data_IF_201966620206
#
_entry.id   IF_201966620206
#
_cell.length_a   1.000
_cell.length_b   1.000
_cell.length_c   1.000
_cell.angle_alpha   90.00
_cell.angle_beta   90.00
_cell.angle_gamma   90.00
#
_symmetry.space_group_name_H-M   'P 1'
#
loop_
_entity.id
_entity.type
_entity.pdbx_description
1 polymer ?
#
# COMPACT_ATOMS: atom_id res chain seq x y z
N UNK A 1 -14.12 17.91 1.33
CA UNK A 1 -12.94 16.77 0.64
C UNK A 1 -11.96 16.56 2.11
N UNK A 2 -11.33 15.11 1.86
CA UNK A 2 -10.42 14.99 3.14
C UNK A 2 -9.15 15.68 2.22
N UNK A 3 -7.69 15.61 3.08
CA UNK A 3 -6.64 15.88 2.15
C UNK A 3 -5.75 14.81 2.04
N UNK A 4 -6.42 13.72 2.82
CA UNK A 4 -5.42 12.40 2.07
C UNK A 4 -6.60 11.31 1.69
N UNK A 5 -6.04 10.80 0.53
CA UNK A 5 -7.07 9.49 -0.18
C UNK A 5 -6.62 8.34 0.33
N UNK A 6 -7.51 7.40 0.58
CA UNK A 6 -6.83 5.74 0.96
C UNK A 6 -7.51 5.09 -0.13
N UNK A 7 -7.01 4.30 -1.16
CA UNK A 7 -7.09 3.70 -2.51
C UNK A 7 -6.78 2.26 -1.95
N UNK A 8 -7.84 1.17 -2.08
CA UNK A 8 -7.27 -0.08 -1.43
C UNK A 8 -7.92 -1.47 -2.61
N UNK A 9 -7.58 -2.22 -2.85
CA UNK A 9 -8.51 -3.34 -3.52
C UNK A 9 -8.15 -5.07 -2.76
N UNK A 10 -9.36 -5.51 -3.09
CA UNK A 10 -9.24 -6.77 -1.46
C UNK A 10 -10.44 -7.85 -1.82
N UNK A 11 -9.97 -8.63 -1.96
CA UNK A 11 -10.52 -10.49 -2.01
C UNK A 11 -11.40 -10.50 -0.93
N UNK A 12 -10.50 -10.87 -0.17
CA UNK A 12 -10.61 -11.67 0.98
C UNK A 12 -11.00 -10.56 2.57
N UNK A 13 -10.86 -9.25 2.61
CA UNK A 13 -11.12 -8.48 2.94
C UNK A 13 -9.71 -8.14 4.12
N UNK A 14 -8.99 -8.90 4.22
CA UNK A 14 -7.63 -8.11 4.71
C UNK A 14 -6.93 -6.82 4.28
N UNK A 15 -6.83 -6.59 3.26
CA UNK A 15 -6.78 -5.64 2.42
C UNK A 15 -7.24 -4.01 2.85
N UNK A 16 -8.31 -4.30 2.87
CA UNK A 16 -9.45 -3.88 3.15
C UNK A 16 -9.92 -3.50 4.76
N UNK A 17 -9.53 -3.90 5.55
CA UNK A 17 -9.32 -3.83 7.05
C UNK A 17 -8.30 -3.25 7.34
N UNK A 18 -6.95 -3.20 7.23
CA UNK A 18 -5.88 -2.40 6.64
C UNK A 18 -6.23 -0.68 6.52
N UNK A 19 -6.99 -0.95 5.57
CA UNK A 19 -6.97 0.21 4.91
C UNK A 19 -8.30 1.04 6.15
N UNK A 20 -9.08 0.26 6.77
CA UNK A 20 -10.11 1.13 7.31
C UNK A 20 -9.35 1.93 8.95
N UNK A 21 -8.49 1.04 9.47
CA UNK A 21 -7.64 1.34 10.60
C UNK A 21 -6.98 2.21 10.24
N UNK A 22 -6.35 2.65 8.86
CA UNK A 22 -5.01 3.72 8.82
C UNK A 22 -6.11 5.06 8.32
N UNK A 23 -7.56 4.98 8.06
CA UNK A 23 -8.65 6.01 8.67
C UNK A 23 -8.72 6.28 9.70
N UNK A 24 -9.30 5.44 10.60
CA UNK A 24 -9.13 5.55 11.77
C UNK A 24 -8.17 5.93 12.64
N UNK A 25 -7.06 5.80 12.26
CA UNK A 25 -5.85 6.42 13.27
C UNK A 25 -5.74 8.02 12.19
N UNK A 26 -6.01 7.95 11.04
CA UNK A 26 -5.54 9.56 10.65
C UNK A 26 -7.13 10.55 11.01
N UNK A 27 -8.05 10.16 10.99
CA UNK A 27 -9.40 10.74 11.39
C UNK A 27 -10.38 10.24 10.15
N UNK A 28 -11.68 10.05 10.26
CA UNK A 28 -12.24 10.49 8.94
C UNK A 28 -12.91 11.51 8.64
N UNK A 29 -12.51 12.58 9.18
CA UNK A 29 -12.51 13.65 8.68
C UNK A 29 -11.00 14.16 7.75
N UNK A 30 -9.97 13.54 7.98
CA UNK A 30 -9.01 13.94 7.35
C UNK A 30 -8.73 12.93 5.85
N UNK A 31 -8.74 11.88 6.24
CA UNK A 31 -8.47 10.48 5.27
C UNK A 31 -10.07 10.38 4.41
N UNK A 32 -10.46 10.14 2.86
CA UNK A 32 -11.51 9.55 2.63
C UNK A 32 -10.92 8.27 2.26
N UNK A 33 -11.89 7.54 2.32
CA UNK A 33 -11.57 5.65 1.93
C UNK A 33 -12.19 5.37 0.20
N UNK A 34 -11.34 4.62 -0.39
CA UNK A 34 -11.86 3.74 -1.63
C UNK A 34 -11.60 3.10 -1.81
N UNK A 35 -12.62 1.86 -2.58
CA UNK A 35 -12.21 0.38 -3.49
C UNK A 35 -11.52 0.83 -4.35
N UNK A 36 -10.89 0.07 -4.77
CA UNK A 36 -10.35 0.92 -6.33
C UNK A 36 -11.37 0.29 -7.11
N UNK A 37 -11.80 -0.97 -7.19
CA UNK A 37 -13.01 -1.36 -8.07
C UNK A 37 -14.07 -0.52 -8.43
N UNK A 38 -14.21 0.60 -7.87
CA UNK A 38 -15.54 1.03 -7.41
C UNK A 38 -15.41 2.84 -7.75
N UNK A 39 -14.23 2.70 -7.93
CA UNK A 39 -13.38 4.37 -8.26
C UNK A 39 -12.67 4.87 -9.63
N UNK A 40 -12.47 6.03 -9.90
CA UNK A 40 -12.24 6.28 -11.20
C UNK A 40 -10.69 7.04 -10.74
N UNK A 41 -9.51 7.07 -11.88
CA UNK A 41 -8.69 7.94 -11.71
C UNK A 41 -8.76 9.25 -11.17
N UNK A 42 -9.67 9.92 -11.91
CA UNK A 42 -10.13 11.74 -11.76
C UNK A 42 -10.39 11.95 -10.39
N UNK A 43 -10.82 10.53 -9.92
CA UNK A 43 -10.78 11.00 -8.21
C UNK A 43 -9.55 11.31 -7.11
N UNK A 44 -8.84 9.58 -7.42
CA UNK A 44 -7.54 9.65 -7.11
C UNK A 44 -6.81 10.79 -7.58
N UNK A 45 -6.59 11.25 -8.93
CA UNK A 45 -5.82 12.38 -9.26
C UNK A 45 -6.09 13.78 -8.01
N UNK A 46 -7.42 13.75 -7.20
CA UNK A 46 -7.89 14.87 -6.42
C UNK A 46 -7.19 14.99 -5.23
N UNK A 47 -6.23 14.10 -4.91
CA UNK A 47 -5.66 13.95 -3.66
C UNK A 47 -4.25 14.09 -4.21
N UNK A 48 -3.25 14.88 -3.12
CA UNK A 48 -1.94 15.49 -2.86
C UNK A 48 -1.51 13.97 -2.28
N UNK A 49 -2.03 13.64 -1.14
CA UNK A 49 -1.58 12.57 -0.33
C UNK A 49 -2.38 11.09 -0.21
N UNK A 50 -1.52 10.24 -0.73
CA UNK A 50 -2.17 9.02 -0.75
C UNK A 50 -1.57 7.90 -0.08
N UNK A 51 -2.59 6.95 0.26
CA UNK A 51 -2.19 5.71 0.87
C UNK A 51 -2.99 4.39 0.16
N UNK A 52 -1.95 3.65 -0.75
CA UNK A 52 -2.58 2.78 -1.77
C UNK A 52 -2.19 1.10 -1.32
N UNK A 53 -3.01 1.15 -1.20
CA UNK A 53 -3.13 -0.71 -0.49
C UNK A 53 -3.54 -2.14 -1.83
N UNK A 54 -2.18 -2.58 -2.32
CA UNK A 54 -2.55 -3.31 -2.62
C UNK A 54 -1.99 -5.21 -2.57
N UNK A 55 -2.95 -6.29 -1.82
CA UNK A 55 -2.57 -7.64 -2.14
C UNK A 55 -1.49 -8.53 -3.02
N UNK A 56 -1.09 -9.25 -2.36
CA UNK A 56 -0.29 -10.01 -3.30
C UNK A 56 -1.09 -11.07 -3.17
N UNK A 57 -1.17 -11.68 -4.74
CA UNK A 57 -1.54 -13.21 -4.41
C UNK A 57 -0.60 -14.40 -5.63
N UNK A 58 -0.32 -15.71 -5.08
CA UNK A 58 0.21 -16.94 -5.73
C UNK A 58 1.61 -16.13 -6.12
N UNK A 59 1.76 -16.47 -7.18
CA UNK A 59 3.41 -16.29 -7.57
C UNK A 59 3.76 -14.30 -7.75
N UNK A 60 3.35 -13.78 -7.00
CA UNK A 60 3.72 -12.30 -6.96
C UNK A 60 2.34 -11.29 -7.36
N UNK A 61 1.65 -12.41 -7.77
CA UNK A 61 0.77 -11.46 -8.55
C UNK A 61 -0.33 -10.06 -7.63
N UNK A 62 -0.63 -9.28 -9.17
CA UNK A 62 -1.75 -8.15 -8.39
C UNK A 62 -3.50 -8.66 -8.22
N UNK A 63 -3.60 -7.94 -7.17
CA UNK A 63 -5.25 -8.31 -7.06
C UNK A 63 -6.11 -8.07 -8.35
N UNK A 64 -6.91 -8.71 -8.66
CA UNK A 64 -7.59 -8.50 -9.97
C UNK A 64 -8.29 -7.09 -10.10
N UNK A 65 -8.77 -6.40 -9.49
CA UNK A 65 -9.49 -5.44 -9.54
C UNK A 65 -7.97 -4.12 -9.89
N UNK A 66 -6.82 -4.31 -9.30
CA UNK A 66 -5.97 -3.49 -9.80
C UNK A 66 -5.23 -3.86 -10.97
N UNK A 67 -5.36 -5.06 -10.99
CA UNK A 67 -5.04 -5.14 -12.69
C UNK A 67 -5.92 -4.60 -13.90
N UNK A 68 -6.73 -4.05 -13.08
CA UNK A 68 -8.08 -3.64 -14.31
C UNK A 68 -7.71 -2.47 -14.23
N UNK A 69 -7.13 -1.43 -13.03
CA UNK A 69 -6.84 0.02 -12.81
C UNK A 69 -5.72 0.28 -13.19
N UNK A 70 -4.17 -0.88 -13.50
CA UNK A 70 -3.54 0.16 -13.76
C UNK A 70 -3.05 0.63 -14.81
N UNK A 71 -4.21 0.29 -16.67
CA UNK A 71 -3.80 1.17 -17.44
C UNK A 71 -4.50 2.58 -16.98
N UNK A 72 -5.64 3.04 -16.26
CA UNK A 72 -5.51 4.35 -15.78
C UNK A 72 -4.58 5.10 -14.97
N UNK A 73 -3.96 3.80 -14.05
CA UNK A 73 -2.58 4.86 -13.13
C UNK A 73 -1.71 4.72 -13.85
N UNK A 74 -0.98 4.25 -15.25
CA UNK A 74 -0.24 4.82 -16.22
C UNK A 74 -0.20 6.24 -17.03
N UNK A 75 -1.65 6.36 -16.50
CA UNK A 75 -1.84 8.27 -17.35
C UNK A 75 -2.08 9.27 -16.07
N UNK A 76 -1.82 8.20 -14.91
CA UNK A 76 -1.70 9.61 -14.11
C UNK A 76 -0.42 10.67 -13.66
N UNK A 77 -0.50 11.75 -13.97
CA UNK A 77 0.82 12.79 -13.39
C UNK A 77 0.70 12.48 -11.66
N UNK A 78 1.83 12.33 -11.14
CA UNK A 78 2.04 11.68 -9.69
C UNK A 78 2.66 12.88 -9.11
N UNK A 79 3.39 13.95 -10.30
CA UNK A 79 4.48 15.09 -9.78
C UNK A 79 3.82 15.80 -8.73
N UNK A 80 4.36 16.31 -7.86
CA UNK A 80 3.56 16.62 -6.30
C UNK A 80 2.86 15.52 -5.53
N UNK A 81 2.34 14.59 -5.65
CA UNK A 81 2.07 13.91 -4.83
C UNK A 81 2.92 12.83 -4.28
N UNK A 82 2.31 12.84 -2.50
CA UNK A 82 3.15 11.77 -1.96
C UNK A 82 2.20 10.30 -1.97
N UNK A 83 3.26 9.40 -1.98
CA UNK A 83 2.32 8.13 -1.66
C UNK A 83 2.83 7.41 -0.73
N UNK A 84 2.17 6.34 -0.03
CA UNK A 84 2.31 5.60 0.59
C UNK A 84 2.00 4.48 0.49
N UNK A 85 2.79 3.37 0.18
CA UNK A 85 2.24 2.01 0.16
C UNK A 85 2.06 0.86 0.61
N UNK A 86 0.96 0.36 1.48
CA UNK A 86 0.72 -0.96 2.04
C UNK A 86 0.01 -2.25 1.49
N UNK A 87 -0.03 -3.34 1.78
CA UNK A 87 0.00 -4.83 0.90
C UNK A 87 -0.30 -5.88 1.84
N UNK A 88 -0.94 -7.05 1.77
CA UNK A 88 -0.67 -8.11 2.49
C UNK A 88 -0.35 -9.24 1.67
N UNK A 89 0.70 -10.22 2.43
CA UNK A 89 1.15 -11.79 1.59
C UNK A 89 1.20 -12.64 2.65
N UNK A 90 2.04 -13.57 2.04
CA UNK A 90 2.12 -14.67 3.17
C UNK A 90 3.72 -15.19 2.90
N UNK A 91 4.56 -14.83 4.35
CA UNK A 91 6.00 -15.08 3.80
C UNK A 91 6.59 -16.39 4.31
N UNK A 92 5.15 -17.40 4.22
CA UNK A 92 5.39 -18.79 4.43
C UNK A 92 5.55 -19.24 3.27
N UNK A 93 4.36 -19.34 2.78
CA UNK A 93 3.09 -20.22 1.48
C UNK A 93 3.75 -19.60 0.11
N UNK A 94 4.29 -17.89 0.01
CA UNK A 94 4.83 -17.72 -0.80
C UNK A 94 5.79 -16.86 -1.03
N UNK A 95 7.09 -17.28 0.13
CA UNK A 95 8.39 -16.77 0.53
C UNK A 95 8.68 -16.49 -0.76
N UNK A 96 9.09 -16.50 -1.67
CA UNK A 96 10.01 -16.09 -2.51
C UNK A 96 9.05 -14.77 -3.58
N UNK A 97 7.63 -14.48 -2.93
CA UNK A 97 6.80 -13.37 -3.27
C UNK A 97 6.41 -12.91 -2.36
N UNK A 98 7.11 -12.29 -1.36
CA UNK A 98 5.97 -11.84 -0.30
C UNK A 98 6.01 -10.24 -0.28
N UNK A 99 4.76 -10.14 -0.71
CA UNK A 99 4.09 -9.03 -1.03
C UNK A 99 4.75 -7.92 -2.62
N UNK A 100 4.97 -8.94 -3.31
CA UNK A 100 5.41 -8.18 -4.41
C UNK A 100 4.58 -7.60 -5.56
N UNK A 101 3.48 -7.37 -5.06
CA UNK A 101 2.89 -6.33 -5.41
C UNK A 101 2.78 -4.90 -5.45
N UNK A 102 3.30 -4.60 -4.43
CA UNK A 102 3.74 -3.23 -3.63
C UNK A 102 4.98 -2.72 -4.80
N UNK A 103 5.49 -3.93 -5.17
CA UNK A 103 7.28 -3.86 -5.89
C UNK A 103 6.08 -3.21 -7.79
N UNK A 104 5.37 -4.06 -8.19
CA UNK A 104 4.67 -3.74 -9.04
C UNK A 104 3.95 -2.50 -9.32
N UNK A 105 3.65 -1.76 -7.81
CA UNK A 105 2.38 -0.80 -7.72
C UNK A 105 3.39 0.58 -7.63
N UNK A 106 4.48 0.17 -7.30
CA UNK A 106 5.84 1.37 -7.39
C UNK A 106 6.44 1.79 -8.90
N UNK A 107 6.83 0.62 -9.26
CA UNK A 107 7.43 0.44 -10.67
C UNK A 107 6.09 1.32 -11.83
N UNK A 108 4.76 1.48 -11.50
CA UNK A 108 4.43 2.14 -12.56
C UNK A 108 3.99 4.03 -12.18
N UNK A 109 4.18 3.97 -10.40
CA UNK A 109 3.74 5.30 -10.14
C UNK A 109 5.35 6.35 -9.72
N UNK A 110 6.24 5.76 -9.68
CA UNK A 110 7.03 6.16 -9.18
C UNK A 110 7.76 6.81 -10.54
N UNK A 111 8.08 6.19 -11.77
CA UNK A 111 8.26 6.76 -13.07
C UNK A 111 7.71 8.26 -13.37
N UNK A 112 6.29 7.86 -13.30
CA UNK A 112 5.57 9.01 -13.42
C UNK A 112 5.11 10.19 -11.96
N UNK A 113 6.50 10.44 -11.38
CA UNK A 113 6.54 11.42 -10.18
C UNK A 113 6.54 11.47 -9.26
N UNK A 114 6.10 10.28 -8.44
CA UNK A 114 5.69 10.13 -7.28
C UNK A 114 6.51 10.24 -6.40
N UNK A 115 6.37 11.15 -5.37
CA UNK A 115 7.63 10.57 -4.32
C UNK A 115 6.81 9.57 -3.42
N UNK A 116 7.82 8.27 -3.27
CA UNK A 116 7.32 7.26 -2.30
C UNK A 116 7.84 7.43 -0.83
N UNK A 117 6.78 7.51 0.06
CA UNK A 117 7.41 7.48 1.34
C UNK A 117 6.87 6.68 2.53
N UNK A 118 6.76 6.23 3.75
CA UNK A 118 6.40 5.14 4.38
C UNK A 118 7.37 3.72 3.91
N UNK A 119 8.50 3.82 3.80
CA UNK A 119 9.34 2.67 3.18
C UNK A 119 9.95 1.73 5.13
N UNK A 120 9.58 0.45 5.13
CA UNK A 120 9.35 -0.06 6.22
C UNK A 120 10.49 -1.25 5.89
N UNK A 121 11.07 -1.64 7.47
CA UNK A 121 12.12 -2.22 7.92
C UNK A 121 11.66 -3.89 7.16
N UNK A 122 12.52 -4.52 6.96
CA UNK A 122 12.25 -6.48 7.31
C UNK A 122 12.61 -7.03 8.01
N UNK A 123 12.89 -6.07 9.46
CA UNK A 123 12.71 -6.55 10.61
C UNK A 123 11.80 -7.44 11.04
N UNK A 124 11.98 -8.40 11.34
CA UNK A 124 10.41 -9.40 12.33
C UNK A 124 10.23 -10.61 10.99
N UNK A 125 10.00 -9.70 9.79
CA UNK A 125 9.82 -10.89 8.55
C UNK A 125 10.70 -12.07 8.16
N UNK A 126 9.85 -13.08 7.83
CA UNK A 126 10.78 -14.24 7.43
C UNK A 126 10.59 -14.60 6.24
N UNK A 127 10.69 -14.61 5.17
CA UNK A 127 10.99 -14.90 3.57
C UNK A 127 12.47 -15.02 2.60
N UNK A 128 12.01 -15.44 1.85
CA UNK A 128 12.86 -15.49 0.72
C UNK A 128 13.40 -14.77 -0.22
N UNK A 129 12.16 -13.81 -0.64
CA UNK A 129 12.58 -12.94 -1.75
C UNK A 129 11.02 -11.97 -1.89
N UNK A 130 11.54 -10.39 -2.35
CA UNK A 130 10.22 -9.18 -2.45
C UNK A 130 10.92 -8.91 -3.28
N UNK A 131 10.03 -8.24 -4.55
CA UNK A 131 10.16 -6.94 -5.44
C UNK A 131 9.88 -6.00 -4.99
N UNK A 132 8.85 -5.43 -3.77
CA UNK A 132 8.91 -4.65 -3.08
C UNK A 132 9.95 -4.06 -2.14
N UNK A 133 11.16 -4.67 -2.14
CA UNK A 133 12.54 -4.17 -1.44
C UNK A 133 12.86 -2.76 -2.27
N UNK A 134 13.00 -2.06 -1.33
CA UNK A 134 14.18 -1.06 -2.26
C UNK A 134 15.54 -1.09 -1.74
N UNK A 135 15.94 -1.53 -0.83
CA UNK A 135 17.27 -1.90 -0.33
C UNK A 135 17.57 -3.07 0.36
N UNK A 136 18.48 -4.21 0.55
CA UNK A 136 18.25 -5.25 1.68
C UNK A 136 18.06 -4.95 3.25
N UNK A 137 17.15 -4.21 3.60
CA UNK A 137 16.46 -3.91 5.20
C UNK A 137 14.89 -3.35 4.95
N UNK A 138 14.88 -2.47 3.65
CA UNK A 138 13.73 -2.13 3.73
C UNK A 138 12.81 -2.31 2.51
N UNK A 139 11.25 -3.03 2.92
CA UNK A 139 10.41 -2.86 1.61
C UNK A 139 9.60 -1.48 1.64
N UNK A 140 9.53 -0.88 0.40
CA UNK A 140 8.85 -0.12 -0.54
C UNK A 140 7.80 0.89 0.49
N UNK A 141 7.12 -0.08 1.07
CA UNK A 141 5.74 0.42 2.27
C UNK A 141 5.73 -0.65 2.92
N UNK A 142 4.68 -0.67 4.04
CA UNK A 142 3.74 -1.65 5.04
C UNK A 142 3.29 -2.96 4.41
N UNK A 143 4.92 -3.69 4.95
CA UNK A 143 3.70 -5.53 4.92
C UNK A 143 3.13 -5.67 5.79
N UNK A 144 2.16 -6.19 5.20
CA UNK A 144 1.07 -6.86 6.20
C UNK A 144 1.08 -8.39 5.99
N UNK A 145 1.21 -9.33 7.13
CA UNK A 145 0.68 -10.94 6.85
C UNK A 145 -0.29 -11.34 8.08
N UNK A 146 -1.45 -11.40 7.54
CA UNK A 146 -2.42 -12.00 8.40
C UNK A 146 -2.28 -13.67 8.48
N UNK A 147 -1.57 -14.14 8.01
CA UNK A 147 -1.57 -15.84 7.74
C UNK A 147 -0.86 -16.16 8.76
N UNK A 148 0.27 -15.35 9.12
CA UNK A 148 1.34 -16.21 9.60
C UNK A 148 1.85 -15.01 10.89
N UNK A 149 1.16 -13.84 11.04
CA UNK A 149 1.63 -12.59 12.04
C UNK A 149 0.48 -11.96 12.51
N UNK A 150 -0.77 -12.16 12.42
CA UNK A 150 -1.71 -11.40 12.62
C UNK A 150 -1.93 -10.37 13.79
N UNK A 151 -1.20 -10.86 15.06
CA UNK A 151 -1.12 -10.69 16.24
C UNK A 151 -0.01 -9.20 16.22
N UNK A 152 1.06 -9.36 15.16
CA UNK A 152 1.64 -7.65 14.76
C UNK A 152 1.31 -6.75 13.93
N UNK A 153 -0.14 -7.35 13.60
CA UNK A 153 -1.00 -6.16 12.48
C UNK A 153 -1.17 -4.80 13.16
N UNK A 154 -1.65 -5.01 14.21
CA UNK A 154 -2.52 -3.48 14.65
C UNK A 154 -1.14 -2.59 15.10
N UNK A 155 0.10 -3.31 15.62
CA UNK A 155 1.30 -2.60 15.73
C UNK A 155 1.78 -2.24 14.76
N UNK A 156 2.20 -2.70 13.85
CA UNK A 156 2.54 -2.46 12.59
C UNK A 156 1.70 -1.24 12.30
N UNK A 157 0.62 -1.58 11.62
CA UNK A 157 0.27 -0.49 11.06
C UNK A 157 0.20 1.13 11.92
N UNK A 158 -0.07 1.01 13.03
CA UNK A 158 0.01 2.14 14.08
C UNK A 158 1.41 3.11 14.14
N UNK A 159 2.82 2.09 13.78
CA UNK A 159 3.57 2.56 13.91
C UNK A 159 4.42 3.25 12.49
N UNK A 160 3.51 2.51 11.57
CA UNK A 160 3.81 2.94 9.99
C UNK A 160 3.24 4.46 10.06
N UNK A 161 2.10 4.47 9.90
CA UNK A 161 0.71 5.59 9.87
C UNK A 161 1.70 7.07 10.72
N UNK A 162 2.45 6.40 11.73
CA UNK A 162 2.48 7.55 12.40
C UNK A 162 4.21 7.86 12.21
N UNK A 163 4.77 7.14 11.26
CA UNK A 163 6.08 7.43 10.66
C UNK A 163 5.30 8.43 9.13
N UNK A 164 4.36 7.84 8.56
CA UNK A 164 3.90 8.57 6.86
C UNK A 164 3.58 9.86 7.60
N UNK A 165 2.85 10.08 8.53
CA UNK A 165 1.91 11.33 8.49
C UNK A 165 3.44 12.20 9.18
N UNK A 166 4.39 11.67 9.92
CA UNK A 166 5.66 12.58 10.08
C UNK A 166 6.59 13.12 8.51
N UNK A 167 6.22 12.08 7.59
CA UNK A 167 7.49 12.05 6.86
C UNK A 167 6.26 13.29 5.41
N UNK A 168 4.61 13.07 5.49
CA UNK A 168 3.90 13.69 5.21
C UNK A 168 4.02 14.78 5.27
N UNK A 169 4.43 15.05 6.95
CA UNK A 169 4.08 16.63 7.39
C UNK A 169 2.27 16.43 7.51
N UNK A 170 1.71 15.86 7.77
CA UNK A 170 0.21 15.76 7.63
C UNK A 170 -0.48 15.39 9.28
#
# INVERSE_FOLDING_TARGET
>A
MANVGIFFGSDTGNTENVAKQIQQILGSDKADIFDIAKTTKEILEQYNYLFLGIPTWYYGESQADWDDFFPNLEQIDFNGKMVAIFGCGDQEDYAEYFCDAMGTLRDVIEPNGAKIVGHWSTEGYSFEASKSLVDDTHFVGLAIDEDRQPELTEERINNWVNQVKTEMNI
#
